data_IF_137033811697
#
_entry.id   IF_137033811697
#
_cell.length_a   1.000
_cell.length_b   1.000
_cell.length_c   1.000
_cell.angle_alpha   90.00
_cell.angle_beta   90.00
_cell.angle_gamma   90.00
#
_symmetry.space_group_name_H-M   'P 1'
#
loop_
_entity.id
_entity.type
_entity.pdbx_description
1 polymer ?
#
# COMPACT_ATOMS: atom_id res chain seq x y z
N UNK A 1 -2.82 23.10 0.06
CA UNK A 1 -4.37 22.52 0.16
C UNK A 1 -4.85 22.15 -0.99
N UNK A 2 -5.60 20.97 -0.76
CA UNK A 2 -5.24 19.92 -2.09
C UNK A 2 -5.67 21.03 -3.26
N UNK A 3 -6.31 22.10 -3.05
CA UNK A 3 -6.92 23.09 -4.33
C UNK A 3 -6.12 23.51 -5.25
N UNK A 4 -4.68 23.86 -4.33
CA UNK A 4 -3.41 24.09 -4.67
C UNK A 4 -3.08 23.76 -6.26
N UNK A 5 -2.81 21.93 -6.38
CA UNK A 5 -2.06 21.34 -7.09
C UNK A 5 -3.52 21.08 -7.92
N UNK A 6 -4.77 21.29 -7.47
CA UNK A 6 -5.56 21.25 -8.75
C UNK A 6 -5.90 22.39 -9.40
N UNK A 7 -5.30 23.61 -8.92
CA UNK A 7 -5.33 24.71 -9.81
C UNK A 7 -4.00 24.86 -10.49
N UNK A 8 -2.76 24.63 -9.62
CA UNK A 8 -2.01 24.27 -11.32
C UNK A 8 -2.35 23.06 -11.97
N UNK A 9 -2.60 22.37 -11.71
CA UNK A 9 -2.44 21.58 -13.13
C UNK A 9 -3.65 21.55 -13.87
N UNK A 10 -4.62 22.00 -13.85
CA UNK A 10 -5.72 23.36 -14.69
C UNK A 10 -5.17 24.07 -15.85
N UNK A 11 -4.31 25.04 -14.95
CA UNK A 11 -3.68 26.06 -15.38
C UNK A 11 -2.79 25.12 -16.67
N UNK A 12 -1.88 24.83 -15.80
CA UNK A 12 -1.10 23.79 -17.13
C UNK A 12 -1.52 23.31 -18.24
N UNK A 13 -2.59 22.89 -17.76
CA UNK A 13 -3.45 22.03 -18.90
C UNK A 13 -4.03 22.86 -20.16
N UNK A 14 -4.56 24.17 -19.55
CA UNK A 14 -4.95 25.11 -20.57
C UNK A 14 -3.98 25.95 -20.99
N UNK A 15 -2.88 25.81 -20.93
CA UNK A 15 -1.41 26.71 -21.11
C UNK A 15 -0.78 25.61 -22.11
N UNK A 16 -1.14 24.58 -22.35
CA UNK A 16 -1.19 23.61 -23.29
C UNK A 16 0.17 23.03 -23.10
N UNK A 17 0.61 23.03 -21.37
CA UNK A 17 1.57 22.12 -20.95
C UNK A 17 1.29 20.65 -20.56
N UNK A 18 2.40 19.63 -20.94
CA UNK A 18 2.14 18.24 -20.60
C UNK A 18 2.25 18.01 -19.43
N UNK A 19 1.29 17.25 -18.60
CA UNK A 19 1.39 16.48 -17.19
C UNK A 19 2.98 16.00 -17.19
N UNK A 20 3.86 15.58 -16.45
CA UNK A 20 4.75 15.02 -15.77
C UNK A 20 4.26 13.85 -14.84
N UNK A 21 5.14 13.07 -14.88
CA UNK A 21 4.90 12.05 -13.89
C UNK A 21 5.01 12.80 -11.97
N UNK A 22 5.61 14.02 -11.72
CA UNK A 22 5.96 14.67 -10.53
C UNK A 22 4.35 15.38 -10.72
N UNK A 23 3.59 15.73 -11.86
CA UNK A 23 2.57 16.53 -11.46
C UNK A 23 1.35 15.71 -11.51
N UNK A 24 1.39 14.07 -11.97
CA UNK A 24 0.51 13.00 -11.17
C UNK A 24 0.57 12.87 -9.31
N UNK A 25 2.06 12.65 -9.63
CA UNK A 25 2.30 12.49 -8.19
C UNK A 25 2.09 13.72 -6.85
N UNK A 26 1.77 14.74 -7.72
CA UNK A 26 1.49 15.78 -6.50
C UNK A 26 0.26 15.89 -6.22
N UNK A 27 -0.77 15.89 -7.78
CA UNK A 27 -2.20 15.41 -7.80
C UNK A 27 -2.72 14.50 -7.01
N UNK A 28 -2.14 12.83 -6.95
CA UNK A 28 -2.39 12.14 -5.94
C UNK A 28 -2.42 12.62 -4.59
N UNK A 29 -1.33 13.04 -4.04
CA UNK A 29 -0.59 13.34 -2.68
C UNK A 29 -1.75 14.05 -2.74
N UNK A 30 -2.12 15.23 -3.10
CA UNK A 30 -2.78 16.18 -2.85
C UNK A 30 -4.28 15.91 -2.66
N UNK A 31 -4.71 14.62 -3.19
CA UNK A 31 -6.36 14.34 -2.78
C UNK A 31 -6.25 13.19 -2.22
N UNK A 32 -5.64 12.10 -1.45
CA UNK A 32 -5.12 11.73 -0.85
C UNK A 32 -5.04 12.30 0.38
N UNK A 33 -4.38 13.25 0.79
CA UNK A 33 -4.54 14.14 1.86
C UNK A 33 -5.51 14.65 2.42
N UNK A 34 -6.12 15.18 0.76
CA UNK A 34 -7.79 15.99 1.23
C UNK A 34 -8.92 14.66 1.55
N UNK A 35 -8.59 13.40 1.57
CA UNK A 35 -9.38 12.55 2.16
C UNK A 35 -10.57 11.89 0.43
N UNK A 36 -9.43 12.40 -0.90
CA UNK A 36 -10.77 12.72 -1.67
C UNK A 36 -10.13 10.67 -2.17
N UNK A 37 -10.34 10.08 -1.93
CA UNK A 37 -10.14 8.29 -2.39
C UNK A 37 -10.08 8.29 -3.94
N UNK A 38 -11.38 8.37 -4.28
CA UNK A 38 -11.48 8.26 -5.34
C UNK A 38 -10.84 9.11 -6.87
N UNK A 39 -10.60 9.91 -6.55
CA UNK A 39 -9.80 11.15 -7.63
C UNK A 39 -8.16 10.93 -7.47
N UNK A 40 -8.10 10.25 -6.39
CA UNK A 40 -6.56 9.90 -6.18
C UNK A 40 -6.13 8.66 -6.92
N UNK A 41 -7.26 7.99 -6.94
CA UNK A 41 -7.46 6.59 -7.56
C UNK A 41 -7.53 7.05 -9.07
N UNK A 42 -8.53 7.62 -9.51
CA UNK A 42 -8.69 8.20 -10.87
C UNK A 42 -7.20 8.75 -11.43
N UNK A 43 -6.44 9.46 -10.87
CA UNK A 43 -5.42 10.11 -11.03
C UNK A 43 -4.52 9.26 -11.02
N UNK A 44 -4.06 8.03 -10.35
CA UNK A 44 -3.48 7.12 -11.30
C UNK A 44 -3.65 6.60 -12.34
N UNK A 45 -4.87 5.88 -12.10
CA UNK A 45 -5.28 5.29 -13.97
C UNK A 45 -5.16 6.47 -15.03
N UNK A 46 -5.70 7.77 -14.94
CA UNK A 46 -5.15 8.45 -15.98
C UNK A 46 -3.35 8.50 -16.38
N UNK A 47 -2.56 8.31 -15.31
CA UNK A 47 -1.31 8.49 -15.86
C UNK A 47 -0.85 7.44 -16.51
N UNK A 48 -1.28 6.35 -16.18
CA UNK A 48 -1.00 5.05 -16.85
C UNK A 48 -1.79 4.80 -18.12
N UNK A 49 -3.42 5.72 -18.34
CA UNK A 49 -4.22 5.62 -20.00
C UNK A 49 -3.23 6.63 -20.68
N UNK A 50 -2.06 7.68 -20.39
CA UNK A 50 -1.74 8.28 -20.98
C UNK A 50 -0.28 8.13 -20.99
N UNK A 51 0.56 6.61 -20.82
CA UNK A 51 1.23 5.58 -21.21
C UNK A 51 2.61 6.55 -19.81
N UNK A 52 2.40 7.11 -18.97
CA UNK A 52 3.28 7.70 -18.19
C UNK A 52 3.74 6.11 -17.10
N UNK A 53 4.84 5.74 -17.48
CA UNK A 53 5.75 4.67 -16.15
C UNK A 53 5.35 5.28 -14.72
N UNK A 54 5.35 4.87 -14.43
CA UNK A 54 5.20 5.45 -12.45
C UNK A 54 6.31 4.62 -12.22
N UNK A 55 6.76 5.43 -11.44
CA UNK A 55 8.15 5.44 -10.72
C UNK A 55 7.89 4.90 -8.90
N UNK A 56 9.36 4.87 -8.34
CA UNK A 56 9.04 4.48 -7.04
C UNK A 56 8.28 5.44 -6.24
N UNK A 57 8.69 6.64 -6.73
CA UNK A 57 8.05 7.60 -5.75
C UNK A 57 6.60 7.16 -5.84
N UNK A 58 5.74 7.54 -7.67
CA UNK A 58 4.33 7.28 -7.60
C UNK A 58 3.93 5.97 -6.98
N UNK A 59 4.58 4.91 -6.97
CA UNK A 59 3.56 3.78 -6.29
C UNK A 59 3.75 4.08 -4.86
N UNK A 60 4.86 5.10 -4.05
CA UNK A 60 5.02 5.24 -2.85
C UNK A 60 4.28 6.14 -2.37
N UNK A 61 3.49 7.16 -3.51
CA UNK A 61 2.18 8.15 -2.98
C UNK A 61 1.18 7.20 -3.34
N UNK A 62 0.71 6.45 -4.10
CA UNK A 62 0.03 5.43 -3.85
C UNK A 62 -0.54 5.01 -2.93
N UNK A 63 0.20 4.11 -2.74
CA UNK A 63 0.29 3.04 -1.54
C UNK A 63 0.34 3.67 0.15
N UNK A 64 0.78 4.67 0.55
CA UNK A 64 0.33 5.68 1.82
C UNK A 64 -1.04 6.28 1.08
N UNK A 65 -1.52 6.27 -0.21
CA UNK A 65 -3.04 6.72 -0.24
C UNK A 65 -3.70 5.81 0.37
N UNK A 66 -3.57 4.76 0.16
CA UNK A 66 -4.49 3.15 0.15
C UNK A 66 -4.10 2.85 1.87
N UNK A 67 -3.14 2.79 2.33
CA UNK A 67 -2.51 2.79 4.03
C UNK A 67 -3.67 3.93 4.58
N UNK A 68 -3.49 5.43 3.91
CA UNK A 68 -4.13 6.35 4.89
C UNK A 68 -6.04 6.06 4.82
N UNK A 69 -6.34 5.27 3.96
CA UNK A 69 -7.94 5.46 3.60
C UNK A 69 -8.04 3.75 4.03
N UNK A 70 -7.74 3.43 4.75
CA UNK A 70 -7.94 1.62 5.39
C UNK A 70 -8.09 0.66 4.05
N UNK A 71 -7.42 0.53 3.67
CA UNK A 71 -7.19 -0.13 2.28
C UNK A 71 -6.34 -0.66 2.08
N UNK A 72 -5.69 -1.52 2.98
CA UNK A 72 -4.32 -2.44 2.88
C UNK A 72 -4.01 -3.26 2.38
N UNK A 73 -5.68 -4.08 1.51
CA UNK A 73 -5.36 -4.96 0.40
C UNK A 73 -4.57 -4.49 -0.79
N UNK A 74 -5.15 -3.21 -1.16
CA UNK A 74 -4.78 -2.72 -2.44
C UNK A 74 -3.19 -1.85 -2.18
N UNK A 75 -2.95 -1.86 -0.93
CA UNK A 75 -1.63 -1.27 -0.85
C UNK A 75 -0.77 -2.43 -0.85
N UNK A 76 -1.54 -4.06 -0.14
CA UNK A 76 -0.65 -4.91 -0.11
C UNK A 76 -0.34 -5.62 -1.62
N UNK A 77 -1.16 -5.43 -2.76
CA UNK A 77 -1.02 -5.50 -4.34
C UNK A 77 0.14 -4.68 -4.84
N UNK A 78 -0.23 -3.53 -4.32
CA UNK A 78 1.16 -2.53 -5.48
C UNK A 78 2.33 -2.72 -4.99
N UNK A 79 3.06 -2.98 -3.53
CA UNK A 79 3.52 -3.94 -2.66
C UNK A 79 4.63 -4.93 -3.78
N UNK A 80 3.64 -5.90 -3.65
CA UNK A 80 4.11 -6.98 -4.28
C UNK A 80 4.71 -6.53 -5.73
N UNK A 81 3.75 -5.81 -6.42
CA UNK A 81 3.97 -5.58 -7.91
C UNK A 81 5.19 -5.14 -8.19
N UNK A 82 5.45 -3.99 -6.66
CA UNK A 82 7.06 -3.64 -7.15
C UNK A 82 8.15 -4.04 -6.59
N UNK A 83 7.70 -4.89 -5.58
CA UNK A 83 9.13 -6.28 -5.23
C UNK A 83 8.68 -7.39 -6.80
N UNK A 84 7.94 -7.50 -7.48
CA UNK A 84 7.89 -8.38 -8.66
C UNK A 84 9.08 -8.06 -9.42
N UNK A 85 8.43 -6.38 -9.97
CA UNK A 85 9.59 -5.39 -10.81
C UNK A 85 10.71 -5.75 -10.52
N UNK A 86 11.18 -6.26 -9.13
CA UNK A 86 12.81 -5.71 -8.68
C UNK A 86 12.49 -4.24 -8.77
N UNK A 87 11.81 -3.32 -8.35
CA UNK A 87 11.90 -1.86 -7.83
C UNK A 87 12.11 -1.74 -6.42
N UNK A 88 12.81 -0.74 -6.08
CA UNK A 88 12.87 -0.17 -4.76
C UNK A 88 11.73 -0.52 -3.70
N UNK A 89 11.79 -1.42 -2.58
CA UNK A 89 10.83 -0.82 -2.29
C UNK A 89 10.17 0.44 -1.15
N UNK A 90 8.79 0.68 -1.55
CA UNK A 90 8.63 2.35 -1.11
C UNK A 90 8.43 2.31 0.34
N UNK A 91 8.97 3.81 0.39
CA UNK A 91 8.87 4.01 1.79
C UNK A 91 7.48 4.45 2.38
N UNK A 92 6.65 3.35 3.11
CA UNK A 92 5.60 3.59 3.79
C UNK A 92 5.90 2.91 5.22
N UNK A 93 4.77 3.48 5.98
CA UNK A 93 4.75 2.92 7.58
C UNK A 93 4.16 1.66 7.41
N UNK A 94 5.35 0.80 7.60
CA UNK A 94 4.79 -0.79 7.83
C UNK A 94 4.31 -1.25 8.72
N UNK A 95 4.26 -0.46 10.41
CA UNK A 95 3.59 -1.04 11.38
C UNK A 95 2.19 -1.04 10.88
N UNK A 96 1.66 0.78 11.11
CA UNK A 96 0.30 0.96 10.46
C UNK A 96 -0.30 0.10 9.53
N UNK A 97 0.44 -0.20 8.18
CA UNK A 97 0.19 -1.05 7.19
C UNK A 97 -0.18 -2.59 7.50
N UNK A 98 1.00 -3.28 8.31
CA UNK A 98 0.53 -4.46 9.02
C UNK A 98 -0.19 -4.30 10.00
N UNK A 99 -0.42 -3.58 11.24
CA UNK A 99 -1.68 -2.85 12.00
C UNK A 99 -2.68 -3.31 11.38
N UNK A 100 -3.49 -2.21 9.97
CA UNK A 100 -4.57 -2.13 9.43
C UNK A 100 -4.42 -3.54 8.38
N UNK A 101 -3.80 -4.27 7.79
CA UNK A 101 -3.43 -5.82 7.09
C UNK A 101 -4.04 -6.40 8.06
N UNK A 102 -3.45 -6.47 9.26
CA UNK A 102 -3.73 -7.69 10.70
C UNK A 102 -5.62 -7.56 10.63
N UNK A 103 -6.25 -7.01 10.08
CA UNK A 103 -7.72 -7.00 10.04
C UNK A 103 -8.59 -8.11 9.31
N UNK A 104 -7.75 -7.95 7.75
CA UNK A 104 -8.25 -9.05 7.33
C UNK A 104 -7.88 -10.32 7.35
N UNK A 105 -7.00 -10.79 8.25
CA UNK A 105 -7.01 -12.19 8.83
C UNK A 105 -5.90 -12.85 7.80
N UNK A 106 -4.59 -12.54 6.61
CA UNK A 106 -4.12 -12.57 6.55
C UNK A 106 -2.73 -13.05 6.77
N UNK A 107 -1.88 -14.14 7.65
CA UNK A 107 -0.63 -14.40 8.18
C UNK A 107 0.04 -14.40 7.00
N UNK A 108 -0.53 -15.43 6.39
CA UNK A 108 0.71 -15.94 5.74
C UNK A 108 0.93 -15.13 4.42
N UNK A 109 0.30 -13.98 4.02
CA UNK A 109 0.31 -13.27 3.35
C UNK A 109 1.29 -12.00 3.67
N UNK A 110 1.78 -11.87 5.03
CA UNK A 110 2.35 -11.07 5.42
C UNK A 110 3.68 -11.69 5.65
N UNK A 111 3.76 -12.92 5.70
CA UNK A 111 4.97 -13.70 5.99
C UNK A 111 5.80 -14.13 4.31
N UNK A 112 4.54 -14.25 3.74
CA UNK A 112 5.48 -14.31 1.92
C UNK A 112 6.07 -12.72 1.58
N UNK A 113 5.13 -11.57 2.21
CA UNK A 113 5.49 -10.52 1.80
C UNK A 113 7.11 -10.16 2.93
N UNK A 114 6.94 -10.09 4.25
CA UNK A 114 8.43 -10.27 4.69
C UNK A 114 9.56 -11.07 4.31
N UNK A 115 9.33 -12.29 3.61
CA UNK A 115 10.50 -13.00 3.35
C UNK A 115 10.88 -12.13 2.03
N UNK A 116 10.30 -11.91 0.92
CA UNK A 116 10.19 -11.06 -0.51
C UNK A 116 10.63 -9.71 0.33
N UNK A 117 10.67 -8.76 1.18
CA UNK A 117 11.32 -7.98 1.43
C UNK A 117 13.00 -7.88 2.36
N UNK A 118 12.74 -9.06 2.74
CA UNK A 118 14.23 -9.80 3.19
C UNK A 118 15.02 -10.15 2.05
N UNK A 119 14.93 -10.73 1.35
CA UNK A 119 15.99 -10.66 -0.43
C UNK A 119 15.73 -9.53 -1.03
N UNK A 120 15.39 -8.59 -0.62
CA UNK A 120 15.28 -6.97 -1.16
C UNK A 120 16.17 -6.45 -0.29
N UNK A 121 17.44 -6.88 1.08
CA UNK A 121 17.69 -5.98 2.11
C UNK A 121 17.08 -4.96 2.95
N UNK A 122 15.67 -4.79 3.11
CA UNK A 122 14.52 -4.50 3.58
C UNK A 122 14.26 -5.11 4.81
N UNK A 123 15.87 -5.10 5.88
CA UNK A 123 15.24 -6.08 6.98
C UNK A 123 14.44 -5.42 8.10
N UNK A 124 14.39 -4.12 8.06
CA UNK A 124 13.34 -3.49 9.01
C UNK A 124 12.00 -3.75 8.68
N UNK A 125 11.58 -3.93 7.41
CA UNK A 125 10.00 -3.82 7.01
C UNK A 125 9.81 -5.51 7.24
N UNK A 126 11.09 -5.91 6.86
CA UNK A 126 10.77 -7.65 6.99
C UNK A 126 10.41 -7.72 8.46
N UNK A 127 11.29 -7.76 9.02
CA UNK A 127 11.07 -7.92 10.43
C UNK A 127 9.36 -7.33 11.09
N UNK A 128 9.07 -6.13 11.12
CA UNK A 128 7.70 -5.76 11.45
C UNK A 128 6.81 -6.64 10.61
N UNK A 129 6.76 -7.26 9.18
CA UNK A 129 5.71 -7.89 8.96
C UNK A 129 5.68 -9.36 9.23
N UNK A 130 6.73 -9.75 9.56
CA UNK A 130 6.69 -11.17 10.36
C UNK A 130 6.38 -11.07 11.59
N UNK A 131 7.02 -9.92 12.48
CA UNK A 131 6.60 -10.06 13.89
C UNK A 131 5.26 -9.97 13.91
N UNK A 132 4.07 -9.14 13.43
CA UNK A 132 2.42 -9.21 13.00
C UNK A 132 1.99 -10.25 12.41
N UNK A 133 2.33 -11.28 11.70
CA UNK A 133 2.53 -12.20 10.73
C UNK A 133 2.32 -13.57 12.40
N UNK A 134 2.99 -13.22 13.28
CA UNK A 134 3.50 -14.63 13.98
C UNK A 134 2.40 -14.60 15.18
N UNK A 135 2.08 -12.70 15.41
CA UNK A 135 0.95 -12.61 16.20
C UNK A 135 -0.24 -12.87 16.10
N UNK A 136 -0.52 -12.79 14.44
CA UNK A 136 -1.93 -13.21 14.19
C UNK A 136 -1.70 -14.80 14.41
N UNK A 137 -1.03 -16.05 13.65
CA UNK A 137 -1.15 -17.06 13.81
C UNK A 137 -1.63 -17.39 15.26
N UNK A 138 -0.71 -16.97 16.22
CA UNK A 138 -0.59 -17.05 18.00
C UNK A 138 -2.27 -16.77 18.38
N UNK A 139 -3.05 -15.58 17.61
CA UNK A 139 -4.00 -15.24 18.22
C UNK A 139 -5.12 -16.22 17.47
N UNK A 140 -4.98 -17.11 16.29
CA UNK A 140 -6.02 -17.74 15.43
C UNK A 140 -5.77 -19.18 16.31
N UNK A 141 -4.47 -19.39 16.64
CA UNK A 141 -4.70 -20.74 17.52
C UNK A 141 -5.14 -20.45 18.81
N UNK A 142 -4.78 -19.50 19.42
CA UNK A 142 -5.82 -19.35 20.87
C UNK A 142 -7.67 -19.28 20.79
N UNK A 143 -7.83 -18.59 19.58
CA UNK A 143 -9.76 -19.03 18.82
C UNK A 143 -9.80 -20.01 18.76
N UNK A 144 -8.63 -21.06 18.39
CA UNK A 144 -9.29 -22.79 18.68
C UNK A 144 -8.97 -23.73 19.86
N UNK A 145 -9.53 -23.05 20.89
CA UNK A 145 -9.37 -24.45 21.57
C UNK A 145 -10.12 -25.33 21.74
N UNK A 146 -8.94 -26.81 21.44
CA UNK A 146 -10.05 -28.30 22.10
C UNK A 146 -10.99 -28.81 21.60
N UNK A 147 -11.47 -29.22 20.61
CA UNK A 147 -12.24 -30.25 20.21
C UNK A 147 -11.76 -31.23 20.07
N UNK A 148 -10.89 -31.91 21.27
CA UNK A 148 -10.86 -32.94 21.87
C UNK A 148 -10.89 -33.75 23.62
N UNK A 149 -12.76 -32.91 23.71
CA UNK A 149 -12.71 -33.34 24.78
C UNK A 149 -14.45 -34.52 24.73
N UNK A 150 -14.57 -35.28 23.77
CA UNK A 150 -15.63 -36.49 23.89
C UNK A 150 -14.66 -37.71 24.06
N UNK A 151 -14.33 -38.04 25.09
CA UNK A 151 -14.10 -39.78 25.50
C UNK A 151 -15.21 -39.91 26.13
N UNK A 152 -16.21 -40.89 25.88
CA UNK A 152 -17.25 -41.66 26.64
C UNK A 152 -16.50 -42.49 28.20
N UNK A 153 -17.50 -42.14 28.89
CA UNK A 153 -18.10 -42.83 29.89
C UNK A 153 -19.48 -43.50 29.84
#
# INVERSE_FOLDING_TARGET
MPDDAVRIYKKMIHNGFNPTIHTYNMMMKSYFHGNNYEMGCATWKEMGRKGICADVNSYTVYINGHIRHGRPEEAYKHIVDMVNKGMSVPQVDYNKFAADFSRAGRPDALSELAQKMNFTGKFEASNVLNRWSERMKKRVKKRLPNRSGQRLF
#
